data_IF_483103071394
#
_entry.id   IF_483103071394
#
_cell.length_a   1.000
_cell.length_b   1.000
_cell.length_c   1.000
_cell.angle_alpha   90.00
_cell.angle_beta   90.00
_cell.angle_gamma   90.00
#
_symmetry.space_group_name_H-M   'P 1'
#
loop_
_entity.id
_entity.type
_entity.pdbx_description
1 polymer ?
#
# COMPACT_ATOMS: atom_id res chain seq x y z
N UNK A 1 -40.77 -9.69 24.25
CA UNK A 1 -39.36 -8.92 23.97
C UNK A 1 -38.67 -9.55 22.65
N UNK A 2 -39.38 -8.74 21.27
CA UNK A 2 -38.88 -9.31 20.57
C UNK A 2 -37.23 -8.75 20.15
N UNK A 3 -36.25 -9.80 20.01
CA UNK A 3 -35.13 -9.14 19.75
C UNK A 3 -34.69 -9.18 17.86
N UNK A 4 -34.13 -7.72 18.25
CA UNK A 4 -33.64 -7.12 16.65
C UNK A 4 -32.78 -7.90 16.41
N UNK A 5 -32.69 -8.69 15.02
CA UNK A 5 -31.77 -9.32 14.45
C UNK A 5 -31.18 -8.55 13.34
N UNK A 6 -29.76 -8.29 13.18
CA UNK A 6 -29.20 -7.28 12.62
C UNK A 6 -29.25 -7.90 10.81
N UNK A 7 -29.56 -9.36 10.70
CA UNK A 7 -29.39 -9.77 9.60
C UNK A 7 -31.17 -9.28 8.96
N UNK A 8 -31.89 -9.10 9.55
CA UNK A 8 -33.19 -8.43 9.29
C UNK A 8 -33.36 -7.42 8.89
N UNK A 9 -32.00 -6.45 9.25
CA UNK A 9 -32.11 -5.05 9.12
C UNK A 9 -31.36 -4.86 7.77
N UNK A 10 -30.53 -5.84 7.56
CA UNK A 10 -29.64 -5.75 6.43
C UNK A 10 -30.55 -5.56 5.24
N UNK A 11 -31.21 -6.77 5.62
CA UNK A 11 -32.14 -7.39 3.95
C UNK A 11 -32.83 -6.27 4.15
N UNK A 12 -33.77 -5.60 4.88
CA UNK A 12 -35.00 -4.60 4.82
C UNK A 12 -34.49 -3.23 4.19
N UNK A 13 -32.61 -3.09 4.57
CA UNK A 13 -32.07 -1.90 3.71
C UNK A 13 -31.53 -2.52 2.66
N UNK A 14 -31.24 -3.63 1.64
CA UNK A 14 -31.25 -4.07 0.77
C UNK A 14 -32.16 -3.74 -0.45
N UNK A 15 -33.10 -4.44 0.17
CA UNK A 15 -34.48 -3.94 -0.33
C UNK A 15 -34.86 -3.11 -0.28
N UNK A 16 -34.71 -1.90 0.09
CA UNK A 16 -35.27 -0.53 -0.12
C UNK A 16 -33.99 -0.12 -1.45
N UNK A 17 -32.75 0.07 -1.22
CA UNK A 17 -31.96 0.64 -2.21
C UNK A 17 -32.19 -0.45 -3.37
N UNK A 18 -32.56 -1.71 -3.48
CA UNK A 18 -32.66 -2.21 -4.56
C UNK A 18 -34.27 -1.61 -5.90
N UNK A 19 -34.95 -1.50 -4.58
CA UNK A 19 -36.63 -0.44 -5.15
C UNK A 19 -36.59 1.20 -5.28
N UNK A 20 -35.60 1.77 -4.70
CA UNK A 20 -35.17 3.28 -5.22
C UNK A 20 -34.62 3.05 -6.59
N UNK A 21 -33.64 2.20 -6.55
CA UNK A 21 -32.89 2.08 -8.01
C UNK A 21 -34.10 1.63 -9.11
N UNK A 22 -35.14 1.41 -8.70
CA UNK A 22 -36.27 0.84 -9.94
C UNK A 22 -37.13 2.31 -10.24
N UNK A 23 -37.18 2.96 -9.49
CA UNK A 23 -37.57 4.30 -9.60
C UNK A 23 -37.60 5.70 -10.21
N UNK A 24 -36.38 5.62 -10.45
CA UNK A 24 -35.22 6.43 -11.25
C UNK A 24 -35.21 6.27 -12.56
N UNK A 25 -35.78 5.04 -13.36
CA UNK A 25 -35.79 5.00 -14.61
C UNK A 25 -36.64 5.34 -15.74
N UNK A 26 -37.73 6.29 -15.03
CA UNK A 26 -38.78 7.32 -16.33
C UNK A 26 -38.76 8.59 -16.41
N UNK A 27 -38.25 9.26 -16.38
CA UNK A 27 -38.38 10.29 -17.06
C UNK A 27 -36.90 10.97 -18.00
N UNK A 28 -37.22 11.05 -19.37
CA UNK A 28 -37.15 11.34 -20.80
C UNK A 28 -37.65 12.48 -20.96
N UNK A 29 -36.63 13.92 -20.77
CA UNK A 29 -36.94 15.54 -21.48
C UNK A 29 -35.65 16.01 -22.24
N UNK A 30 -36.28 15.96 -23.66
CA UNK A 30 -34.88 16.41 -24.33
C UNK A 30 -34.85 18.04 -24.11
N UNK A 31 -33.27 18.18 -24.23
CA UNK A 31 -32.94 19.51 -24.03
C UNK A 31 -32.11 19.51 -24.75
N UNK A 32 -31.26 19.83 -26.29
CA UNK A 32 -29.74 20.27 -26.92
C UNK A 32 -29.51 21.64 -25.83
N UNK A 33 -28.31 21.29 -25.30
CA UNK A 33 -27.34 22.46 -25.04
C UNK A 33 -25.50 21.53 -24.87
N UNK A 34 -25.22 22.26 -25.67
CA UNK A 34 -23.19 21.75 -26.29
C UNK A 34 -23.12 22.66 -24.76
N UNK A 35 -21.85 21.61 -24.26
CA UNK A 35 -21.43 22.01 -22.78
C UNK A 35 -20.18 20.86 -23.02
N UNK A 36 -19.09 21.43 -23.55
CA UNK A 36 -17.77 20.85 -23.59
C UNK A 36 -17.47 20.21 -21.78
N UNK A 37 -17.67 20.02 -20.92
CA UNK A 37 -17.34 19.35 -19.80
C UNK A 37 -16.10 18.46 -20.37
N UNK A 38 -14.91 19.27 -20.20
CA UNK A 38 -13.62 18.64 -19.65
C UNK A 38 -13.85 17.01 -18.53
N UNK A 39 -13.41 15.66 -19.35
CA UNK A 39 -13.34 14.94 -18.34
C UNK A 39 -12.34 15.02 -17.56
N UNK A 40 -12.34 15.46 -16.46
CA UNK A 40 -11.24 15.38 -15.31
C UNK A 40 -11.03 13.97 -15.48
N UNK A 41 -9.97 13.05 -16.25
CA UNK A 41 -9.46 11.74 -16.50
C UNK A 41 -9.23 11.65 -14.99
N UNK A 42 -9.87 10.54 -14.14
CA UNK A 42 -9.92 9.96 -12.89
C UNK A 42 -8.33 9.49 -12.83
N UNK A 43 -7.55 10.29 -12.01
CA UNK A 43 -6.51 9.76 -11.97
C UNK A 43 -6.35 8.49 -11.86
N UNK A 44 -5.55 7.98 -13.07
CA UNK A 44 -4.96 6.20 -12.91
C UNK A 44 -4.20 6.36 -11.72
N UNK A 45 -4.52 6.29 -10.22
CA UNK A 45 -4.37 5.76 -9.28
C UNK A 45 -3.51 4.28 -9.32
N UNK A 46 -2.28 4.38 -10.14
CA UNK A 46 -1.12 3.13 -10.32
C UNK A 46 -1.95 2.01 -9.26
N UNK A 47 -2.62 1.45 -10.25
CA UNK A 47 -3.31 -0.10 -8.63
C UNK A 47 -1.77 -0.90 -8.29
N UNK A 48 -0.63 -0.73 -8.44
CA UNK A 48 0.47 -1.05 -8.09
C UNK A 48 1.08 -1.27 -6.30
N UNK A 49 -0.43 -0.05 -5.89
CA UNK A 49 0.13 0.13 -4.34
C UNK A 49 -0.90 -1.08 -3.88
N UNK A 50 -1.60 -2.24 -4.53
CA UNK A 50 -2.75 -2.75 -3.80
C UNK A 50 -1.35 -4.10 -4.26
N UNK A 51 -0.93 -4.52 -4.49
CA UNK A 51 -0.26 -6.37 -4.57
C UNK A 51 0.35 -6.13 -3.27
N UNK A 52 0.93 -5.53 -2.52
CA UNK A 52 1.41 -5.95 -1.00
C UNK A 52 1.43 -5.00 0.25
N UNK A 53 -0.23 -4.54 0.02
CA UNK A 53 -0.69 -3.31 1.23
C UNK A 53 -0.39 -3.77 2.46
N UNK A 54 -0.40 -5.08 2.88
CA UNK A 54 0.12 -5.39 4.15
C UNK A 54 1.26 -5.56 4.60
N UNK A 55 1.82 -5.82 3.36
CA UNK A 55 3.61 -5.47 3.70
C UNK A 55 4.10 -3.99 3.65
N UNK A 56 3.56 -3.84 3.33
CA UNK A 56 3.50 -1.68 3.36
C UNK A 56 3.31 -1.12 4.32
N UNK A 57 2.25 -1.54 5.25
CA UNK A 57 1.61 -1.51 6.30
C UNK A 57 2.54 -1.45 7.20
N UNK A 58 3.37 -2.58 7.22
CA UNK A 58 4.61 -3.26 8.23
C UNK A 58 5.41 -1.91 8.28
N UNK A 59 6.21 -1.97 7.35
CA UNK A 59 7.48 -0.69 6.89
C UNK A 59 6.49 0.48 7.29
N UNK A 60 5.51 0.80 7.29
CA UNK A 60 5.34 2.17 7.19
C UNK A 60 4.65 2.13 8.76
N UNK A 61 4.19 1.10 9.77
CA UNK A 61 4.23 0.96 11.59
C UNK A 61 5.81 0.88 11.88
N UNK A 62 6.39 0.22 11.35
CA UNK A 62 7.88 0.22 11.88
C UNK A 62 8.90 1.96 11.72
N UNK A 63 8.40 2.31 10.69
CA UNK A 63 9.28 3.63 10.39
C UNK A 63 8.06 4.53 11.47
N UNK A 64 7.05 4.57 11.92
CA UNK A 64 6.52 5.38 12.74
C UNK A 64 6.70 4.97 14.27
N UNK A 65 7.36 4.01 14.68
CA UNK A 65 7.92 3.31 15.62
C UNK A 65 8.83 3.96 15.58
N UNK A 66 9.41 3.99 14.60
CA UNK A 66 11.30 4.54 14.88
C UNK A 66 11.21 5.82 14.95
N UNK A 67 9.85 6.95 14.24
CA UNK A 67 9.84 8.06 14.90
C UNK A 67 9.78 8.58 16.72
N UNK A 68 9.02 7.30 16.90
CA UNK A 68 8.53 7.47 18.71
C UNK A 68 9.20 7.01 19.27
N UNK A 69 10.41 6.09 18.84
CA UNK A 69 11.10 5.84 19.77
C UNK A 69 12.10 7.10 19.70
N UNK A 70 12.47 7.77 18.89
CA UNK A 70 13.26 8.87 19.14
C UNK A 70 12.40 10.14 19.95
N UNK A 71 11.25 10.54 20.00
CA UNK A 71 10.85 10.90 21.38
C UNK A 71 10.70 10.64 22.17
N UNK A 72 10.42 9.89 22.33
CA UNK A 72 9.96 8.93 24.02
C UNK A 72 10.90 8.70 24.86
N UNK A 73 12.02 8.07 23.59
CA UNK A 73 12.94 7.27 24.52
C UNK A 73 14.49 6.90 23.77
N UNK A 74 14.96 8.40 23.77
CA UNK A 74 16.00 8.85 23.33
C UNK A 74 17.37 8.12 23.68
N UNK A 75 17.37 7.42 24.20
CA UNK A 75 18.55 6.66 25.16
C UNK A 75 18.55 5.38 24.67
N UNK A 76 17.15 5.00 24.20
CA UNK A 76 17.25 3.34 23.43
C UNK A 76 17.40 3.83 21.81
N UNK A 77 17.58 4.83 21.12
CA UNK A 77 17.39 4.95 20.07
C UNK A 77 18.72 3.92 19.46
N UNK A 78 19.82 3.45 19.84
CA UNK A 78 20.70 2.62 19.31
C UNK A 78 20.20 1.50 19.05
N UNK A 79 19.28 0.60 19.51
CA UNK A 79 18.19 -0.31 18.53
C UNK A 79 17.84 0.01 17.34
N UNK A 80 16.92 1.27 16.96
CA UNK A 80 17.14 1.88 16.12
C UNK A 80 17.89 1.68 15.33
N UNK A 81 19.57 2.06 14.91
CA UNK A 81 20.68 1.99 13.92
C UNK A 81 20.47 0.35 14.04
N UNK A 82 20.48 -0.60 14.90
CA UNK A 82 20.79 -1.94 14.82
C UNK A 82 19.84 -2.64 13.50
N UNK A 83 18.10 -2.11 14.06
CA UNK A 83 17.08 -2.15 13.07
C UNK A 83 17.55 -1.95 11.68
N UNK A 84 18.49 -0.24 10.97
CA UNK A 84 19.12 -0.17 9.88
C UNK A 84 19.81 -1.07 9.72
N UNK A 85 21.01 -1.79 10.21
CA UNK A 85 21.78 -2.32 9.52
C UNK A 85 21.76 -3.65 9.47
N UNK A 86 20.60 -4.53 10.25
CA UNK A 86 19.57 -5.30 9.65
C UNK A 86 18.82 -5.31 8.63
N UNK A 87 18.29 -4.13 8.42
CA UNK A 87 17.08 -3.70 7.37
C UNK A 87 18.70 -3.74 5.88
N UNK A 88 20.01 -3.17 5.96
CA UNK A 88 20.63 -3.22 4.46
C UNK A 88 21.33 -4.58 4.75
N UNK A 89 21.40 -5.78 5.58
CA UNK A 89 21.90 -6.74 5.13
C UNK A 89 20.53 -7.72 4.97
N UNK A 90 19.70 -7.44 5.13
CA UNK A 90 18.59 -8.08 4.24
C UNK A 90 18.52 -7.60 3.09
N UNK A 91 18.27 -6.35 2.65
CA UNK A 91 18.21 -5.35 1.55
C UNK A 91 19.74 -6.56 0.71
N UNK A 92 20.89 -6.48 0.93
CA UNK A 92 21.88 -6.72 0.80
C UNK A 92 21.72 -8.85 0.31
N UNK A 93 21.75 -9.05 1.19
CA UNK A 93 20.87 -10.69 1.00
C UNK A 93 20.28 -10.87 -0.22
N UNK A 94 19.40 -10.20 -0.09
CA UNK A 94 18.07 -10.22 -1.69
C UNK A 94 18.60 -10.07 -2.71
N UNK A 95 19.66 -8.92 -2.81
CA UNK A 95 20.48 -8.76 -4.10
C UNK A 95 20.95 -9.62 -4.50
N UNK A 96 22.03 -10.27 -3.51
CA UNK A 96 23.07 -11.21 -3.46
C UNK A 96 22.30 -12.40 -4.72
N UNK A 97 21.63 -12.68 -3.60
CA UNK A 97 20.95 -14.21 -3.82
C UNK A 97 19.44 -13.88 -5.14
N UNK A 98 19.19 -12.69 -6.00
CA UNK A 98 19.11 -12.66 -7.11
C UNK A 98 20.25 -12.59 -8.61
N UNK A 99 21.20 -11.73 -7.47
CA UNK A 99 22.37 -12.35 -8.87
C UNK A 99 22.93 -13.52 -9.24
N UNK A 100 22.93 -14.27 -7.94
CA UNK A 100 22.68 -15.60 -7.87
C UNK A 100 21.78 -16.29 -8.91
N UNK A 101 20.88 -16.24 -8.64
CA UNK A 101 19.93 -16.80 -9.41
C UNK A 101 20.20 -16.49 -11.02
N UNK A 102 20.47 -14.95 -11.38
CA UNK A 102 20.04 -14.39 -12.72
C UNK A 102 21.86 -15.31 -13.50
N UNK A 103 22.28 -15.18 -12.52
CA UNK A 103 23.60 -16.15 -13.19
C UNK A 103 23.50 -17.51 -13.18
N UNK A 104 22.66 -18.09 -12.42
CA UNK A 104 22.02 -20.05 -12.75
C UNK A 104 21.03 -19.70 -14.08
N UNK A 105 20.37 -18.74 -14.10
CA UNK A 105 19.27 -18.82 -15.41
C UNK A 105 20.28 -18.24 -16.55
N UNK A 106 21.41 -17.24 -16.37
CA UNK A 106 22.53 -17.71 -18.20
C UNK A 106 22.77 -18.67 -18.08
N UNK A 107 23.79 -19.58 -17.16
CA UNK A 107 24.19 -21.03 -17.26
C UNK A 107 23.41 -21.32 -18.01
N UNK A 108 21.90 -21.84 -17.63
CA UNK A 108 20.91 -22.93 -18.57
C UNK A 108 20.18 -22.42 -19.75
N UNK A 109 20.28 -21.04 -19.76
CA UNK A 109 19.94 -20.15 -20.57
C UNK A 109 18.03 -20.37 -20.31
N UNK A 110 17.76 -18.77 -20.71
CA UNK A 110 16.20 -18.40 -20.12
C UNK A 110 15.51 -18.76 -20.84
N UNK A 111 15.86 -18.92 -22.56
CA UNK A 111 15.10 -19.60 -23.13
C UNK A 111 14.34 -21.02 -23.03
N UNK A 112 15.39 -21.59 -22.72
CA UNK A 112 15.15 -22.82 -22.21
C UNK A 112 14.17 -22.92 -20.68
N UNK A 113 13.77 -22.24 -19.85
CA UNK A 113 13.02 -22.29 -18.75
C UNK A 113 11.23 -22.21 -19.50
N UNK A 114 10.45 -23.14 -18.82
CA UNK A 114 8.70 -22.81 -18.71
C UNK A 114 8.75 -21.89 -18.58
N UNK A 115 7.30 -21.30 -19.25
CA UNK A 115 6.27 -20.47 -19.25
C UNK A 115 6.08 -19.83 -17.63
N UNK A 116 6.05 -21.34 -16.60
CA UNK A 116 5.56 -21.01 -15.76
C UNK A 116 7.33 -20.52 -14.65
N UNK A 117 8.09 -21.18 -15.55
CA UNK A 117 9.35 -20.88 -14.46
C UNK A 117 9.44 -19.52 -14.94
N UNK A 118 9.68 -18.91 -16.10
CA UNK A 118 9.79 -17.39 -16.41
C UNK A 118 8.88 -16.78 -15.61
N UNK A 119 7.31 -17.04 -15.47
CA UNK A 119 6.35 -16.22 -14.42
C UNK A 119 6.70 -16.11 -13.10
N UNK A 120 7.29 -17.16 -12.25
CA UNK A 120 8.34 -17.33 -11.06
C UNK A 120 9.07 -16.11 -11.06
N UNK A 121 10.07 -16.30 -11.74
CA UNK A 121 11.07 -15.37 -12.17
C UNK A 121 10.68 -13.69 -12.19
N UNK A 122 9.75 -13.52 -12.93
CA UNK A 122 9.69 -12.35 -12.76
C UNK A 122 8.80 -11.67 -11.94
N UNK A 123 7.92 -12.93 -11.10
CA UNK A 123 7.26 -11.94 -9.92
C UNK A 123 8.52 -12.50 -8.87
N UNK A 124 9.14 -13.04 -8.68
CA UNK A 124 10.32 -13.30 -7.72
C UNK A 124 10.85 -11.49 -8.00
N UNK A 125 11.30 -11.29 -9.06
CA UNK A 125 12.23 -9.82 -9.26
C UNK A 125 11.34 -8.99 -8.79
N UNK A 126 10.31 -8.71 -8.65
CA UNK A 126 8.96 -7.94 -8.52
C UNK A 126 9.34 -7.64 -7.01
N UNK A 127 8.76 -8.87 -5.88
CA UNK A 127 8.99 -9.03 -5.06
C UNK A 127 10.28 -8.48 -4.47
N UNK A 128 11.67 -8.99 -4.94
CA UNK A 128 12.54 -8.70 -4.54
C UNK A 128 12.84 -7.46 -4.34
N UNK A 129 12.80 -6.59 -5.69
CA UNK A 129 13.03 -4.87 -5.72
C UNK A 129 12.18 -4.49 -4.82
N UNK A 130 11.13 -4.96 -4.63
CA UNK A 130 9.80 -3.91 -3.86
C UNK A 130 10.51 -4.44 -2.10
N UNK A 131 10.92 -5.26 -1.61
CA UNK A 131 11.45 -6.20 -0.48
C UNK A 131 12.72 -4.92 -0.47
N UNK A 132 13.81 -5.24 -0.99
CA UNK A 132 14.77 -4.16 -1.13
C UNK A 132 14.90 -2.62 -0.93
N UNK A 133 13.60 -2.30 -1.96
CA UNK A 133 13.71 -0.67 -1.51
C UNK A 133 13.35 -0.53 -0.11
N UNK A 134 12.27 -1.20 0.26
CA UNK A 134 11.28 -0.80 1.55
C UNK A 134 12.75 -1.00 2.92
N UNK A 135 13.35 -2.06 2.59
CA UNK A 135 14.07 -2.07 3.90
C UNK A 135 15.61 -0.82 3.47
N UNK A 136 15.95 -0.68 2.49
CA UNK A 136 16.87 0.82 2.88
C UNK A 136 16.30 1.80 2.56
N UNK A 137 15.00 2.22 2.61
CA UNK A 137 14.13 3.33 2.80
C UNK A 137 13.73 3.52 5.00
N UNK A 138 13.57 2.22 5.24
CA UNK A 138 13.41 1.96 6.60
C UNK A 138 15.17 2.47 7.09
N UNK A 139 15.71 1.92 6.63
CA UNK A 139 17.31 1.89 7.14
C UNK A 139 17.56 3.27 7.01
N UNK A 140 17.61 3.98 5.62
CA UNK A 140 17.95 5.68 5.52
C UNK A 140 16.57 6.50 6.85
N UNK A 141 15.50 6.26 6.84
CA UNK A 141 14.59 6.66 7.78
C UNK A 141 14.83 7.00 9.67
N UNK A 142 15.81 5.51 9.74
CA UNK A 142 16.32 5.70 11.02
C UNK A 142 17.27 6.64 11.15
N UNK A 143 17.95 7.05 10.26
CA UNK A 143 19.34 8.17 9.99
C UNK A 143 18.48 9.34 10.12
N UNK A 144 17.73 9.84 9.10
CA UNK A 144 16.76 11.32 8.79
C UNK A 144 15.65 11.24 10.24
N UNK A 145 15.33 10.18 11.20
CA UNK A 145 14.63 10.71 12.26
C UNK A 145 15.98 10.99 12.73
N UNK A 146 16.83 10.10 13.19
CA UNK A 146 18.40 10.87 14.04
C UNK A 146 18.61 12.50 13.84
N UNK A 147 18.59 12.75 11.98
CA UNK A 147 19.56 13.95 12.05
C UNK A 147 18.24 14.96 12.38
N UNK A 148 17.18 14.59 12.41
CA UNK A 148 15.92 15.30 12.59
C UNK A 148 15.42 16.19 11.49
N UNK A 149 15.91 15.23 10.01
CA UNK A 149 15.78 15.49 8.24
C UNK A 149 14.06 14.66 8.15
N UNK A 150 13.65 13.64 9.11
CA UNK A 150 12.24 13.17 8.71
C UNK A 150 11.10 13.59 8.49
N UNK A 151 11.28 13.08 7.24
CA UNK A 151 9.81 14.24 7.20
C UNK A 151 8.65 12.59 7.70
N UNK A 152 7.26 13.10 8.28
CA UNK A 152 6.71 12.36 9.48
C UNK A 152 6.01 11.20 8.49
N UNK A 153 6.35 10.30 8.80
CA UNK A 153 5.86 8.80 8.30
C UNK A 153 4.24 8.65 8.26
N UNK A 154 3.64 9.21 7.20
CA UNK A 154 2.32 8.73 6.99
C UNK A 154 0.91 8.95 8.03
N UNK A 155 0.94 9.59 9.12
CA UNK A 155 0.23 9.73 10.30
C UNK A 155 -0.82 10.67 9.74
N UNK A 156 -0.13 11.90 9.51
CA UNK A 156 -1.09 12.74 8.63
C UNK A 156 -1.61 12.89 7.62
N UNK A 157 -1.64 11.60 6.65
CA UNK A 157 -2.11 11.52 5.82
C UNK A 157 -3.59 10.77 6.33
N UNK A 158 -3.82 9.82 7.09
CA UNK A 158 -5.21 9.42 7.92
C UNK A 158 -5.82 10.11 9.04
N UNK A 159 -5.30 11.28 9.36
CA UNK A 159 -5.84 11.98 10.31
C UNK A 159 -6.41 12.85 9.32
N UNK A 160 -5.74 13.75 8.19
CA UNK A 160 -7.10 14.54 7.58
C UNK A 160 -8.23 14.00 6.99
N UNK A 161 -8.08 12.91 6.84
CA UNK A 161 -9.65 12.04 6.33
C UNK A 161 -10.64 11.72 7.43
N UNK A 162 -9.81 11.28 8.92
CA UNK A 162 -11.06 10.92 10.16
C UNK A 162 -11.39 12.67 10.53
N UNK A 163 -10.78 13.75 10.18
CA UNK A 163 -11.40 14.72 10.21
C UNK A 163 -12.36 16.13 9.66
N UNK A 164 -12.75 15.26 8.46
CA UNK A 164 -13.80 15.41 7.04
C UNK A 164 -14.69 14.32 7.52
N UNK A 165 -14.78 13.30 8.82
CA UNK A 165 -15.87 12.73 8.65
C UNK A 165 -17.02 12.86 9.93
N UNK A 166 -16.33 13.46 10.24
CA UNK A 166 -17.32 14.32 12.04
C UNK A 166 -17.79 15.37 11.95
N UNK A 167 -17.74 16.04 10.65
CA UNK A 167 -18.64 17.32 10.34
C UNK A 167 -19.51 17.32 9.15
N UNK A 168 -20.61 16.22 9.24
CA UNK A 168 -21.86 16.03 8.58
C UNK A 168 -22.92 15.75 9.32
#
# INVERSE_FOLDING_TARGET
MTRNNPITQLKALKAQMQAQKRTESTSKSKGKANAKVSEKTAQNGKEGFLAMAQISRMFDQTNASIEHCKLNFPDCYHHKHRLAKECEQLADGLHNGALLLAQLVQLVGHQTLTTEQKTVLANFKAVKNYLTGNFRATAKHVKAVEDGTATKCYRERFIKDEVKQNDK
#
